data_IF_171383307762
#
_entry.id   IF_171383307762
#
_cell.length_a   1.000
_cell.length_b   1.000
_cell.length_c   1.000
_cell.angle_alpha   90.00
_cell.angle_beta   90.00
_cell.angle_gamma   90.00
#
_symmetry.space_group_name_H-M   'P 1'
#
loop_
_entity.id
_entity.type
_entity.pdbx_description
1 polymer ?
#
# COMPACT_ATOMS: atom_id res chain seq x y z
N UNK A 1 10.57 -4.28 -11.91
CA UNK A 1 9.26 -4.77 -10.66
C UNK A 1 9.38 -5.80 -10.27
N UNK A 2 10.46 -6.45 -9.49
CA UNK A 2 10.56 -7.33 -8.78
C UNK A 2 9.84 -7.93 -7.04
N UNK A 3 10.26 -6.58 -6.61
CA UNK A 3 10.07 -6.35 -4.72
C UNK A 3 8.31 -6.13 -4.99
N UNK A 4 7.66 -5.32 -5.70
CA UNK A 4 6.21 -5.30 -5.34
C UNK A 4 5.50 -6.76 -5.64
N UNK A 5 6.29 -7.53 -6.46
CA UNK A 5 5.66 -8.90 -6.74
C UNK A 5 5.54 -9.81 -5.52
N UNK A 6 7.59 -9.57 -5.04
CA UNK A 6 7.26 -10.40 -3.82
C UNK A 6 6.07 -10.27 -2.58
N UNK A 7 5.96 -8.87 -2.13
CA UNK A 7 4.99 -8.22 -1.11
C UNK A 7 3.61 -8.49 -1.46
N UNK A 8 3.31 -8.67 -2.92
CA UNK A 8 1.99 -9.58 -3.15
C UNK A 8 1.89 -11.08 -2.99
N UNK A 9 3.08 -12.14 -3.16
CA UNK A 9 3.03 -13.21 -2.80
C UNK A 9 2.73 -13.29 -1.07
N UNK A 10 3.84 -12.73 -0.31
CA UNK A 10 3.72 -12.94 0.93
C UNK A 10 2.31 -12.28 1.79
N UNK A 11 1.82 -11.52 0.69
CA UNK A 11 0.25 -10.55 1.30
C UNK A 11 -0.57 -12.20 1.18
N UNK A 12 -0.44 -12.67 0.06
CA UNK A 12 -1.02 -13.90 -0.31
C UNK A 12 -1.13 -15.69 0.47
N UNK A 13 0.04 -15.31 0.77
CA UNK A 13 0.04 -16.86 1.41
C UNK A 13 -0.16 -16.07 3.01
N UNK A 14 -0.12 -15.19 3.38
CA UNK A 14 -0.75 -14.49 4.63
C UNK A 14 -2.31 -14.68 4.94
N UNK A 15 -2.68 -14.31 3.46
CA UNK A 15 -4.60 -13.88 3.66
C UNK A 15 -5.06 -15.69 3.57
N UNK A 16 -4.31 -16.79 2.78
CA UNK A 16 -4.35 -18.09 2.91
C UNK A 16 -3.98 -18.63 4.20
N UNK A 17 -3.22 -18.03 4.75
CA UNK A 17 -3.00 -19.24 6.70
C UNK A 17 -4.10 -18.62 7.56
N UNK A 18 -4.95 -16.78 7.10
CA UNK A 18 -5.67 -16.47 7.93
C UNK A 18 -7.17 -17.27 7.78
N UNK A 19 -7.39 -17.61 6.55
CA UNK A 19 -8.80 -18.51 6.14
C UNK A 19 -8.38 -19.93 6.19
N UNK A 20 -7.66 -19.73 6.57
CA UNK A 20 -7.26 -21.72 6.89
C UNK A 20 -7.32 -22.18 5.47
N UNK A 21 -7.20 -21.41 3.90
CA UNK A 21 -7.39 -22.23 2.82
C UNK A 21 -6.48 -22.50 1.87
N UNK A 22 -6.02 -23.85 1.57
CA UNK A 22 -5.32 -24.88 0.90
C UNK A 22 -4.75 -24.21 -0.98
N UNK A 23 -3.81 -24.09 -1.17
CA UNK A 23 -3.80 -24.15 -2.88
C UNK A 23 -4.25 -24.52 -3.73
N UNK A 24 -5.37 -26.23 -2.87
CA UNK A 24 -5.56 -27.24 -3.66
C UNK A 24 -7.50 -26.83 -3.52
N UNK A 25 -7.78 -25.90 -2.85
CA UNK A 25 -8.88 -25.26 -2.78
C UNK A 25 -9.51 -24.51 -4.32
N UNK A 26 -8.53 -23.91 -4.87
CA UNK A 26 -8.34 -22.98 -6.35
C UNK A 26 -9.34 -21.56 -6.19
N UNK A 27 -9.27 -21.25 -4.85
CA UNK A 27 -10.36 -20.06 -4.44
C UNK A 27 -9.19 -19.00 -5.07
N UNK A 28 -9.93 -18.28 -6.29
CA UNK A 28 -9.77 -17.12 -6.93
C UNK A 28 -9.15 -15.81 -6.01
N UNK A 29 -8.06 -15.17 -6.60
CA UNK A 29 -7.24 -13.95 -5.36
C UNK A 29 -8.75 -13.32 -5.41
N UNK A 30 -9.27 -13.18 -6.04
CA UNK A 30 -10.23 -11.58 -5.86
C UNK A 30 -11.23 -11.80 -5.09
N UNK A 31 -11.49 -13.46 -4.69
CA UNK A 31 -12.34 -13.66 -3.60
C UNK A 31 -12.27 -13.38 -2.29
N UNK A 32 -10.36 -14.45 -2.08
CA UNK A 32 -9.73 -13.96 -0.89
C UNK A 32 -9.57 -12.50 -0.10
N UNK A 33 -9.77 -11.68 -1.74
CA UNK A 33 -9.07 -10.30 -1.40
C UNK A 33 -10.70 -9.61 -0.69
N UNK A 34 -11.93 -10.00 -1.49
CA UNK A 34 -13.02 -9.42 -0.87
C UNK A 34 -13.55 -10.25 0.11
N UNK A 35 -13.00 -11.06 0.87
CA UNK A 35 -13.41 -11.75 2.02
C UNK A 35 -12.48 -10.87 3.58
N UNK A 36 -11.28 -10.66 2.87
CA UNK A 36 -9.84 -10.04 4.31
C UNK A 36 -10.43 -8.78 4.01
N UNK A 37 -10.80 -8.36 3.14
CA UNK A 37 -10.54 -6.36 2.79
C UNK A 37 -9.53 -5.93 3.36
N UNK A 38 -8.41 -6.44 2.84
CA UNK A 38 -6.86 -6.01 2.95
C UNK A 38 -6.81 -5.43 2.25
N UNK A 39 -6.29 -4.09 2.23
CA UNK A 39 -5.45 -3.02 1.11
C UNK A 39 -4.58 -3.95 0.56
N UNK A 40 -4.56 -3.76 -0.85
CA UNK A 40 -3.65 -3.96 -1.87
C UNK A 40 -2.18 -3.45 -1.27
N UNK A 41 -1.26 -4.23 -0.71
CA UNK A 41 0.06 -3.44 -0.58
C UNK A 41 1.03 -2.60 -1.49
N UNK A 42 0.76 -2.99 -2.70
CA UNK A 42 1.67 -2.26 -4.07
C UNK A 42 0.91 -0.31 -3.75
N UNK A 43 -0.49 -0.45 -3.49
CA UNK A 43 -0.87 0.95 -3.24
C UNK A 43 -0.97 1.46 -1.78
N UNK A 44 -0.51 0.73 -1.02
CA UNK A 44 -0.35 1.63 0.34
C UNK A 44 1.27 1.97 0.23
N UNK A 45 2.13 1.18 -0.76
CA UNK A 45 3.46 1.33 -0.73
C UNK A 45 3.82 2.79 -1.66
N UNK A 46 2.73 2.80 -2.67
CA UNK A 46 2.91 3.82 -3.70
C UNK A 46 2.20 5.02 -2.99
N UNK A 47 1.36 4.64 -1.89
CA UNK A 47 1.14 6.02 -1.16
C UNK A 47 1.78 6.85 -0.07
N UNK A 48 2.59 5.79 0.46
CA UNK A 48 3.27 5.86 1.61
C UNK A 48 4.66 6.44 0.60
N UNK A 49 5.44 6.03 -0.31
CA UNK A 49 6.45 6.77 -1.27
C UNK A 49 5.72 8.14 -1.68
N UNK A 50 4.55 8.61 -1.56
CA UNK A 50 4.47 9.94 -2.33
C UNK A 50 4.46 10.81 -1.37
N UNK A 51 4.06 10.41 -0.44
CA UNK A 51 3.45 10.97 1.01
C UNK A 51 5.03 11.27 1.39
N UNK A 52 5.62 10.97 1.78
CA UNK A 52 7.14 10.73 1.55
C UNK A 52 7.82 11.78 0.75
N UNK A 53 8.04 11.56 -0.30
CA UNK A 53 7.98 12.72 -1.79
C UNK A 53 8.07 13.75 -0.93
N UNK A 54 6.70 13.90 -0.72
CA UNK A 54 5.99 14.91 -0.33
C UNK A 54 6.25 16.06 0.77
N UNK A 55 6.49 15.02 1.62
CA UNK A 55 7.37 15.98 3.51
C UNK A 55 8.50 16.03 3.15
N UNK A 56 9.48 15.55 1.74
CA UNK A 56 10.61 15.76 1.93
C UNK A 56 10.63 17.13 1.20
N UNK A 57 9.79 17.47 0.03
CA UNK A 57 9.57 18.30 -0.92
C UNK A 57 9.34 19.92 0.59
N UNK A 58 8.13 19.52 1.17
CA UNK A 58 7.76 20.48 2.24
C UNK A 58 8.66 20.79 2.93
N UNK A 59 9.29 20.06 3.21
CA UNK A 59 10.40 20.41 4.48
C UNK A 59 11.56 20.94 3.68
N UNK A 60 12.29 20.72 2.62
CA UNK A 60 13.10 21.41 1.49
C UNK A 60 12.97 22.65 0.89
N UNK A 61 11.74 22.78 0.39
CA UNK A 61 11.19 23.87 -0.14
C UNK A 61 9.86 24.84 0.62
N UNK A 62 9.99 24.81 1.66
CA UNK A 62 9.19 25.35 2.90
C UNK A 62 8.90 27.09 2.74
N UNK A 63 9.13 27.65 1.96
CA UNK A 63 9.20 29.29 1.55
C UNK A 63 8.86 29.55 0.09
N UNK A 64 7.85 28.13 -0.60
CA UNK A 64 6.92 28.89 -1.77
C UNK A 64 5.64 29.23 -1.79
N UNK A 65 5.00 29.63 -0.41
CA UNK A 65 3.79 30.31 -0.41
C UNK A 65 3.94 31.71 0.00
N UNK A 66 3.47 32.62 -0.38
CA UNK A 66 3.30 33.85 0.42
C UNK A 66 2.46 33.32 1.25
N UNK A 67 3.59 34.21 2.70
CA UNK A 67 3.39 34.32 4.22
C UNK A 67 1.68 34.76 4.02
N UNK A 68 0.63 33.88 4.57
CA UNK A 68 -0.84 34.26 4.74
C UNK A 68 -0.45 35.41 6.02
N UNK A 69 0.00 36.84 5.94
CA UNK A 69 -0.31 37.42 6.84
C UNK A 69 -1.51 37.12 7.46
N UNK A 70 -1.43 36.37 8.54
CA UNK A 70 -3.15 36.53 9.81
C UNK A 70 -2.43 38.35 10.25
N UNK A 71 -4.17 38.86 9.69
CA UNK A 71 -4.61 40.08 10.86
C UNK A 71 -4.93 39.69 11.93
#
# INVERSE_FOLDING_TARGET
MGFIRRLRVTQRAMESAMLGVSPRDLIRNVDIRRRTRVTDIAQRVAKLKWQWAGHILQRKYGCWGPKARRR
#
